data_IF_492640822294
#
_entry.id   IF_492640822294
#
_cell.length_a   1.000
_cell.length_b   1.000
_cell.length_c   1.000
_cell.angle_alpha   90.00
_cell.angle_beta   90.00
_cell.angle_gamma   90.00
#
_symmetry.space_group_name_H-M   'P 1'
#
loop_
_entity.id
_entity.type
_entity.pdbx_description
1 polymer ?
#
# COMPACT_ATOMS: atom_id res chain seq x y z
N UNK A 1 13.54 18.23 -19.65
CA UNK A 1 13.56 18.57 -18.74
C UNK A 1 13.58 17.21 -17.46
N UNK A 2 13.44 16.88 -16.05
CA UNK A 2 13.36 16.32 -15.24
C UNK A 2 11.63 15.78 -15.43
N UNK A 3 11.04 14.54 -14.96
CA UNK A 3 10.08 14.32 -14.64
C UNK A 3 9.89 15.31 -13.31
N UNK A 4 8.42 15.44 -13.03
CA UNK A 4 8.04 15.53 -11.96
C UNK A 4 7.92 14.57 -10.91
N UNK A 5 8.51 14.62 -9.60
CA UNK A 5 8.30 13.75 -8.71
C UNK A 5 7.08 13.80 -8.41
N UNK A 6 6.48 12.44 -8.29
CA UNK A 6 5.14 11.94 -7.49
C UNK A 6 5.26 11.87 -5.84
N UNK A 7 5.06 12.51 -4.85
CA UNK A 7 5.02 11.97 -4.04
C UNK A 7 4.46 10.82 -3.24
N UNK A 8 4.14 9.74 -2.62
CA UNK A 8 3.23 9.10 -2.37
C UNK A 8 3.21 8.02 -0.94
N UNK A 9 2.35 8.18 -0.25
CA UNK A 9 2.33 7.27 0.74
C UNK A 9 2.05 6.03 0.80
N UNK A 10 2.33 5.11 1.68
CA UNK A 10 2.15 3.59 1.36
C UNK A 10 1.92 3.15 2.70
N UNK A 11 0.82 2.14 3.08
CA UNK A 11 1.20 1.21 4.56
C UNK A 11 1.38 0.20 4.31
N UNK A 12 1.70 -0.67 5.37
CA UNK A 12 1.83 -1.92 5.38
C UNK A 12 0.68 -1.81 6.97
N UNK A 13 -0.45 -2.40 6.62
CA UNK A 13 -1.54 -2.37 7.67
C UNK A 13 -1.67 -3.58 8.09
N UNK A 14 -1.75 -3.87 9.36
CA UNK A 14 -1.74 -5.15 9.69
C UNK A 14 -2.58 -5.11 10.67
N UNK A 15 -3.59 -6.49 11.19
CA UNK A 15 -4.26 -6.90 11.85
C UNK A 15 -4.14 -7.29 13.30
N UNK A 16 -4.76 -7.75 14.19
CA UNK A 16 -4.26 -8.56 15.22
C UNK A 16 -3.70 -10.10 14.71
N UNK A 17 -4.01 -10.37 14.06
CA UNK A 17 -3.29 -12.02 13.54
C UNK A 17 -1.94 -11.62 12.61
N UNK A 18 -1.22 -10.23 12.58
CA UNK A 18 -0.21 -9.73 11.50
C UNK A 18 -0.95 -10.03 9.94
N UNK A 19 -1.87 -10.03 9.25
CA UNK A 19 -2.41 -10.29 8.54
C UNK A 19 -1.98 -8.96 7.70
N UNK A 20 -1.79 -8.47 6.39
CA UNK A 20 -1.59 -6.96 5.86
C UNK A 20 -3.03 -7.00 5.09
N UNK A 21 -3.83 -5.79 5.03
CA UNK A 21 -4.69 -5.65 3.71
C UNK A 21 -3.89 -5.29 2.68
N UNK A 22 -4.56 -5.55 2.02
CA UNK A 22 -4.21 -5.13 0.10
C UNK A 22 -5.57 -5.33 -0.12
N UNK A 23 -5.48 -4.34 -1.52
CA UNK A 23 -6.54 -3.93 -1.89
C UNK A 23 -7.24 -4.15 -3.80
N UNK A 24 -7.57 -4.80 -4.00
CA UNK A 24 -7.43 -5.28 -5.47
C UNK A 24 -7.69 -4.18 -6.45
N UNK A 25 -7.30 -4.03 -7.68
CA UNK A 25 -7.52 -3.46 -8.74
C UNK A 25 -7.65 -4.01 -10.00
N UNK A 26 -8.34 -3.87 -11.07
CA UNK A 26 -8.02 -4.57 -12.50
C UNK A 26 -7.20 -3.48 -13.63
N UNK A 27 -6.25 -3.65 -14.54
CA UNK A 27 -5.69 -2.66 -15.12
C UNK A 27 -6.65 -1.88 -16.25
N UNK A 28 -7.70 -2.34 -16.59
CA UNK A 28 -8.62 -1.63 -16.86
C UNK A 28 -8.60 -2.28 -18.78
N UNK A 29 -7.98 -2.89 -18.95
CA UNK A 29 -7.59 -3.66 -20.34
C UNK A 29 -8.33 -5.01 -20.50
N UNK A 30 -8.38 -5.09 -21.88
CA UNK A 30 -9.62 -6.44 -22.23
C UNK A 30 -9.17 -7.87 -21.72
N UNK A 31 -7.65 -7.78 -21.19
CA UNK A 31 -7.50 -9.26 -20.34
C UNK A 31 -7.74 -8.93 -19.09
N UNK A 32 -7.49 -8.04 -18.71
CA UNK A 32 -8.17 -7.31 -16.87
C UNK A 32 -7.15 -8.42 -15.97
N UNK A 33 -5.73 -7.75 -16.10
CA UNK A 33 -4.88 -8.16 -14.87
C UNK A 33 -5.07 -7.71 -13.84
N UNK A 34 -5.65 -8.33 -12.49
CA UNK A 34 -5.77 -7.98 -11.53
C UNK A 34 -4.79 -7.58 -10.75
N UNK A 35 -4.41 -7.11 -9.72
CA UNK A 35 -3.15 -6.61 -8.89
C UNK A 35 -3.63 -6.33 -7.41
N UNK A 36 -2.57 -6.65 -6.91
CA UNK A 36 -2.56 -5.96 -5.26
C UNK A 36 -1.83 -4.84 -4.99
N UNK A 37 -1.92 -4.38 -3.92
CA UNK A 37 -1.49 -2.90 -3.35
C UNK A 37 -1.88 -2.75 -2.21
N UNK A 38 -1.08 -2.31 -1.59
CA UNK A 38 -1.35 -1.59 -0.51
C UNK A 38 -1.97 -0.31 -0.46
N UNK A 39 -2.54 -0.16 0.88
CA UNK A 39 -3.51 0.98 1.11
C UNK A 39 -2.16 2.31 0.77
N UNK A 40 -3.13 3.83 0.14
CA UNK A 40 -2.02 4.85 0.25
C UNK A 40 -2.22 5.44 -0.91
N UNK A 41 -2.00 6.63 -1.16
CA UNK A 41 -1.69 7.58 -2.35
C UNK A 41 -1.21 8.14 -2.58
N UNK A 42 -1.16 9.50 -3.33
CA UNK A 42 -0.53 10.65 -3.84
C UNK A 42 -0.64 11.52 -2.71
N UNK A 43 0.55 12.18 -2.48
CA UNK A 43 0.21 13.46 -1.36
C UNK A 43 -0.68 14.59 -1.36
N UNK A 44 -1.90 15.56 -1.56
CA UNK A 44 -2.60 16.44 -1.71
C UNK A 44 -1.24 17.89 -0.71
N UNK A 45 -1.80 19.17 -1.59
CA UNK A 45 -0.67 19.97 -1.57
C UNK A 45 -0.33 20.32 -0.33
N UNK A 46 0.48 20.48 0.22
CA UNK A 46 0.56 20.91 1.59
C UNK A 46 0.97 19.29 3.05
N UNK A 47 0.64 19.01 2.19
CA UNK A 47 0.29 17.25 2.94
C UNK A 47 1.92 16.65 3.58
N UNK A 48 1.67 16.07 4.53
CA UNK A 48 3.32 14.72 5.08
C UNK A 48 3.04 13.38 4.45
N UNK A 49 3.67 13.26 4.06
CA UNK A 49 3.36 11.19 4.11
C UNK A 49 2.73 10.59 4.96
N UNK A 50 2.89 10.94 6.19
CA UNK A 50 2.00 10.50 7.22
C UNK A 50 0.72 11.53 7.38
N UNK A 51 0.50 12.07 6.89
CA UNK A 51 -0.88 12.89 7.11
C UNK A 51 -1.72 12.25 5.76
N UNK A 52 -0.70 12.06 4.70
CA UNK A 52 -1.73 11.42 3.52
C UNK A 52 -1.76 9.72 3.69
N UNK A 53 -1.04 9.15 4.46
CA UNK A 53 -0.78 7.93 4.77
C UNK A 53 -2.45 7.71 5.64
N UNK A 54 -2.74 8.55 6.84
CA UNK A 54 -3.87 8.82 7.26
C UNK A 54 -4.95 8.79 6.91
N UNK A 55 -5.10 9.57 5.86
CA UNK A 55 -6.03 10.50 5.28
C UNK A 55 -6.46 9.11 4.29
N UNK A 56 -5.56 8.67 3.24
CA UNK A 56 -5.94 7.26 2.47
C UNK A 56 -6.47 6.61 2.99
N UNK A 57 -6.02 5.95 4.26
CA UNK A 57 -6.47 4.91 5.14
C UNK A 57 -8.15 4.97 5.58
N UNK A 58 -8.57 6.21 5.50
CA UNK A 58 -9.92 6.21 6.10
C UNK A 58 -10.62 6.10 5.12
N UNK A 59 -9.83 7.24 3.96
CA UNK A 59 -11.01 7.33 2.35
C UNK A 59 -11.01 5.56 1.88
N UNK A 60 -10.22 4.87 1.76
CA UNK A 60 -9.81 3.31 1.30
C UNK A 60 -10.44 2.07 1.85
N UNK A 61 -10.24 2.51 3.60
CA UNK A 61 -10.82 1.51 4.40
C UNK A 61 -11.92 1.67 4.98
N UNK A 62 -12.16 2.97 5.54
CA UNK A 62 -12.78 3.37 6.89
C UNK A 62 -12.25 3.00 7.88
N UNK A 63 -10.76 3.27 8.20
CA UNK A 63 -10.15 2.33 9.56
C UNK A 63 -9.62 3.44 9.76
N UNK A 64 -9.06 3.71 11.17
CA UNK A 64 -8.67 4.78 11.77
C UNK A 64 -7.39 3.93 12.34
N UNK A 65 -6.02 4.57 12.25
CA UNK A 65 -5.13 3.58 13.28
C UNK A 65 -3.94 4.79 13.32
N UNK A 66 -2.92 4.46 14.25
CA UNK A 66 -1.47 5.64 14.22
C UNK A 66 -0.64 4.80 12.98
N UNK A 67 -0.25 6.02 12.56
CA UNK A 67 1.08 5.73 11.53
C UNK A 67 2.31 5.17 12.22
N UNK A 68 2.42 4.45 12.40
CA UNK A 68 3.98 4.14 13.06
C UNK A 68 5.23 4.07 12.24
N UNK A 69 6.22 3.66 12.81
CA UNK A 69 7.65 3.80 12.04
C UNK A 69 7.29 3.88 10.29
N UNK A 70 8.37 4.79 9.95
CA UNK A 70 8.87 4.23 8.56
C UNK A 70 9.69 3.24 8.45
N UNK A 71 9.24 2.70 7.29
CA UNK A 71 9.66 0.76 6.65
C UNK A 71 10.92 1.01 5.83
N UNK A 72 10.57 1.59 4.45
CA UNK A 72 11.34 1.75 3.51
C UNK A 72 10.67 2.31 2.49
N UNK A 73 11.66 3.22 1.76
CA UNK A 73 11.07 3.19 0.25
C UNK A 73 11.24 3.03 -0.70
N UNK A 74 10.51 3.84 -1.80
CA UNK A 74 10.59 3.01 -3.23
C UNK A 74 10.49 4.02 -4.02
N UNK A 75 11.78 4.21 -5.25
CA UNK A 75 11.67 5.52 -6.45
C UNK A 75 11.79 4.61 -7.96
N UNK A 76 10.75 4.76 -8.64
CA UNK A 76 10.78 4.69 -9.96
C UNK A 76 10.09 5.29 -11.33
N UNK A 77 10.42 5.58 -12.41
CA UNK A 77 9.27 6.07 -13.34
C UNK A 77 8.09 5.27 -13.98
N UNK A 78 7.29 6.14 -13.56
CA UNK A 78 5.95 5.51 -14.36
C UNK A 78 5.26 6.49 -15.59
N UNK A 79 4.57 5.91 -16.12
CA UNK A 79 3.65 6.65 -16.96
C UNK A 79 2.38 6.54 -16.62
N UNK A 80 1.93 7.99 -16.18
CA UNK A 80 0.55 8.51 -15.68
C UNK A 80 -0.29 9.35 -17.48
N UNK A 81 -1.64 8.80 -17.28
CA UNK A 81 -2.38 9.97 -18.07
C UNK A 81 -1.63 10.96 -19.02
N UNK A 82 -1.63 11.72 -17.72
CA UNK A 82 -1.18 13.30 -18.04
C UNK A 82 0.17 13.83 -18.20
N UNK A 83 1.21 12.23 -18.01
CA UNK A 83 2.36 12.35 -18.39
C UNK A 83 3.31 11.42 -17.97
N UNK A 84 4.88 11.22 -18.02
CA UNK A 84 5.54 10.62 -17.31
C UNK A 84 5.88 11.40 -16.04
N UNK A 85 6.11 10.55 -14.56
CA UNK A 85 6.41 11.29 -13.46
C UNK A 85 7.27 10.34 -12.96
N UNK A 86 8.41 10.37 -12.04
CA UNK A 86 9.47 9.79 -11.08
C UNK A 86 8.81 9.84 -9.80
N UNK A 87 8.04 8.71 -9.38
CA UNK A 87 7.16 8.47 -8.61
C UNK A 87 8.19 7.80 -6.99
N UNK A 88 8.14 8.74 -5.79
CA UNK A 88 8.87 8.23 -4.65
C UNK A 88 7.67 7.87 -3.87
N UNK A 89 7.72 6.75 -3.31
CA UNK A 89 6.81 6.24 -2.45
C UNK A 89 7.39 5.69 -1.12
N UNK A 90 7.01 6.49 0.11
CA UNK A 90 7.30 5.79 1.40
C UNK A 90 6.67 5.34 2.23
N UNK A 91 6.81 4.18 2.98
CA UNK A 91 5.98 3.16 3.25
C UNK A 91 6.17 2.97 5.00
N UNK A 92 5.08 2.83 5.49
CA UNK A 92 4.70 3.38 7.06
C UNK A 92 3.86 1.69 7.74
N UNK A 93 4.71 1.43 8.95
CA UNK A 93 4.16 0.72 9.39
C UNK A 93 2.34 1.35 10.05
N UNK A 94 1.39 0.45 9.91
CA UNK A 94 -0.15 0.74 10.81
C UNK A 94 -0.51 -0.67 11.62
N UNK A 95 -1.08 -0.39 12.70
CA UNK A 95 -1.84 -1.61 12.98
C UNK A 95 -2.87 -1.52 13.83
N UNK A 96 -4.00 -2.12 13.75
CA UNK A 96 -5.43 -2.41 14.16
C UNK A 96 -5.38 -3.50 15.31
N UNK A 97 -6.27 -3.54 16.24
CA UNK A 97 -6.27 -4.10 17.11
C UNK A 97 -6.94 -5.17 17.05
N UNK A 98 -7.81 -5.70 16.31
CA UNK A 98 -9.01 -6.37 16.27
C UNK A 98 -8.26 -7.37 14.84
N UNK A 99 -9.22 -8.77 14.61
CA UNK A 99 -9.10 -9.79 13.63
C UNK A 99 -9.28 -9.30 12.47
N UNK A 100 -8.98 -8.88 11.20
CA UNK A 100 -9.68 -8.92 10.25
C UNK A 100 -11.05 -7.94 9.88
N UNK A 101 -10.23 -6.41 10.65
CA UNK A 101 -12.07 -5.43 10.93
C UNK A 101 -12.42 -5.16 9.58
N UNK A 102 -13.62 -5.07 9.58
CA UNK A 102 -14.43 -4.71 8.44
C UNK A 102 -14.07 -3.65 7.64
N UNK A 103 -13.92 -3.53 6.13
CA UNK A 103 -13.68 -2.51 5.43
C UNK A 103 -14.22 -1.82 4.16
N UNK A 104 -14.51 -0.94 3.91
CA UNK A 104 -15.23 -0.23 2.97
C UNK A 104 -14.71 1.20 2.45
N UNK A 105 -14.50 1.37 0.85
CA UNK A 105 -14.13 2.07 -0.08
C UNK A 105 -15.29 3.91 0.33
N UNK A 106 -14.70 4.87 0.72
CA UNK A 106 -15.28 5.53 0.85
C UNK A 106 -15.06 6.79 -0.67
N UNK A 107 -13.66 6.38 -0.90
CA UNK A 107 -12.64 7.07 -1.94
C UNK A 107 -13.36 7.11 -3.38
N UNK A 108 -13.02 8.12 -4.90
CA UNK A 108 -13.25 7.84 -5.81
C UNK A 108 -12.76 6.52 -6.52
N UNK A 109 -11.56 5.86 -5.68
CA UNK A 109 -10.51 4.79 -6.37
C UNK A 109 -11.49 3.57 -6.70
N UNK A 110 -10.85 3.17 -8.03
CA UNK A 110 -12.11 1.80 -8.20
C UNK A 110 -11.30 0.33 -7.88
N UNK A 111 -11.57 0.50 -6.34
CA UNK A 111 -11.40 -1.26 -5.65
C UNK A 111 -12.16 -1.88 -5.90
N UNK A 112 -11.83 -3.06 -6.19
CA UNK A 112 -12.66 -4.32 -6.48
C UNK A 112 -12.62 -4.68 -5.34
N UNK A 113 -11.57 -5.12 -4.19
CA UNK A 113 -11.83 -5.92 -3.44
C UNK A 113 -10.67 -5.30 -2.25
N UNK A 114 -11.30 -5.80 -1.10
CA UNK A 114 -10.19 -5.33 -0.20
C UNK A 114 -9.86 -7.13 0.42
N UNK A 115 -8.70 -7.49 0.86
CA UNK A 115 -8.06 -8.53 1.96
C UNK A 115 -7.26 -8.57 2.41
N UNK A 116 -7.91 -9.02 3.63
CA UNK A 116 -6.40 -9.72 4.25
C UNK A 116 -5.63 -10.77 3.99
N UNK A 117 -4.18 -10.27 3.95
CA UNK A 117 -3.08 -11.66 3.33
C UNK A 117 -2.46 -12.20 4.94
N UNK A 118 -2.33 -13.32 5.07
CA UNK A 118 -0.77 -13.97 5.74
C UNK A 118 -0.28 -14.14 4.59
N UNK A 119 0.84 -14.21 6.09
CA UNK A 119 2.23 -14.21 5.01
C UNK A 119 1.91 -15.74 4.45
N UNK A 120 1.64 -16.32 4.80
CA UNK A 120 1.87 -18.19 4.31
C UNK A 120 0.70 -17.33 3.05
N UNK A 121 -0.64 -17.22 2.64
CA UNK A 121 -1.25 -16.59 1.71
C UNK A 121 -0.44 -16.16 0.96
N UNK A 122 0.22 -15.47 1.18
CA UNK A 122 1.36 -14.37 0.04
C UNK A 122 2.19 -15.31 -0.55
N UNK A 123 2.58 -15.65 -0.24
CA UNK A 123 4.01 -17.02 -0.03
C UNK A 123 3.22 -18.14 -1.16
N UNK A 124 2.36 -18.30 -1.30
CA UNK A 124 1.51 -19.04 -1.98
C UNK A 124 0.86 -18.53 -3.21
N UNK A 125 0.27 -17.82 -3.23
CA UNK A 125 -0.85 -16.93 -4.29
C UNK A 125 0.43 -17.10 -5.55
N UNK A 126 -0.61 -16.64 -6.34
CA UNK A 126 0.18 -16.41 -8.13
C UNK A 126 -0.20 -15.16 -8.42
N UNK A 127 -1.43 -14.63 -7.44
CA UNK A 127 -1.73 -13.14 -8.13
C UNK A 127 -0.69 -12.33 -7.72
N UNK A 128 -0.57 -10.88 -8.68
CA UNK A 128 0.11 -10.12 -8.71
C UNK A 128 -0.37 -9.58 -7.84
N UNK A 129 1.08 -8.82 -7.03
CA UNK A 129 1.14 -8.17 -5.63
C UNK A 129 2.19 -7.17 -5.84
N UNK A 130 1.70 -5.89 -5.76
CA UNK A 130 3.14 -4.95 -5.70
C UNK A 130 2.60 -4.30 -4.23
N UNK A 131 4.14 -3.52 -3.61
CA UNK A 131 5.70 -3.99 -4.34
C UNK A 131 5.62 -5.21 -4.61
N UNK A 132 6.74 -5.50 -5.92
CA UNK A 132 7.12 -6.89 -6.17
C UNK A 132 7.47 -7.65 -5.21
N UNK A 133 8.32 -6.72 -4.19
CA UNK A 133 9.16 -7.57 -2.97
C UNK A 133 8.24 -7.38 -1.98
N UNK A 134 7.03 -7.36 -1.83
CA UNK A 134 5.96 -7.12 -0.44
C UNK A 134 6.39 -8.42 0.26
N UNK A 135 5.75 -9.39 -0.11
CA UNK A 135 5.96 -10.91 0.69
C UNK A 135 7.15 -11.08 1.62
N UNK A 136 8.23 -10.79 0.43
CA UNK A 136 9.45 -10.60 1.62
C UNK A 136 9.69 -9.79 2.74
N UNK A 137 9.66 -8.38 1.93
CA UNK A 137 9.35 -7.36 2.74
C UNK A 137 8.55 -7.42 4.33
N UNK A 138 7.60 -8.24 3.65
CA UNK A 138 6.70 -8.09 5.09
C UNK A 138 7.36 -9.40 6.19
N UNK A 139 7.45 -10.37 5.74
CA UNK A 139 8.31 -11.25 5.92
C UNK A 139 9.37 -10.82 7.04
N UNK A 140 9.91 -9.51 6.79
CA UNK A 140 11.32 -8.92 7.54
C UNK A 140 10.84 -8.08 8.49
N UNK A 141 9.37 -7.24 8.06
CA UNK A 141 8.71 -7.04 9.58
C UNK A 141 8.29 -7.74 10.40
N UNK A 142 7.80 -8.47 9.97
CA UNK A 142 7.13 -9.74 11.16
C UNK A 142 8.20 -10.19 12.19
N UNK A 143 9.70 -10.13 11.24
CA UNK A 143 10.50 -10.39 12.21
C UNK A 143 11.00 -9.63 12.95
N UNK A 144 10.82 -8.45 12.92
CA UNK A 144 11.11 -7.21 13.87
C UNK A 144 12.21 -6.70 13.12
N UNK A 145 13.06 -6.93 11.84
CA UNK A 145 13.99 -6.71 11.45
C UNK A 145 13.57 -5.16 10.17
N UNK A 146 14.42 -4.31 9.91
CA UNK A 146 13.66 -2.80 8.97
C UNK A 146 14.58 -3.59 7.25
N UNK A 147 12.96 -3.87 6.65
CA UNK A 147 13.74 -4.17 5.58
C UNK A 147 14.53 -3.59 4.67
N UNK A 148 15.35 -3.83 3.72
CA UNK A 148 16.56 -3.23 3.31
C UNK A 148 18.05 -3.02 4.53
N UNK A 149 17.55 -3.22 5.68
CA UNK A 149 18.61 -3.13 6.24
C UNK A 149 19.53 -3.98 6.36
N UNK A 150 20.84 -3.25 6.27
CA UNK A 150 22.29 -4.35 6.00
C UNK A 150 22.60 -5.06 6.93
#
# INVERSE_FOLDING_TARGET
>A
MAKPVREVARLVLLDANNAALLMRYDDGLADRISYWVTPGGALERGESHRAAALRELMEETGLAAEIGAELWERHFDLELPQGAVHQHERFFLARVDTVAPRVFNSSPEPIREHRWWSLSALKATRDVIYPEDFTSALATVLNGAPHGAA
#
